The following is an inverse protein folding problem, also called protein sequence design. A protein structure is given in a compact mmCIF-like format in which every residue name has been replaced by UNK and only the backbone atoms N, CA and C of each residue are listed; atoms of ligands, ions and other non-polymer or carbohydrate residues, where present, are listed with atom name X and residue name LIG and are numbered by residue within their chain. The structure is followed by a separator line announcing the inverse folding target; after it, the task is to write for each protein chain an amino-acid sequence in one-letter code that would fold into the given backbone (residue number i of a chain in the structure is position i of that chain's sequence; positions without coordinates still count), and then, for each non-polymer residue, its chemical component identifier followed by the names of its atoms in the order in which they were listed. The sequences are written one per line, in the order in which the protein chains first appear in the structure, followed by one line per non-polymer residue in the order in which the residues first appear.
data_IF_635438116691
#
_entry.id   IF_635438116691
#
_cell.length_a   1.000
_cell.length_b   1.000
_cell.length_c   1.000
_cell.angle_alpha   90.00
_cell.angle_beta   90.00
_cell.angle_gamma   90.00
#
_symmetry.space_group_name_H-M   'P 1'
#
loop_
_entity.id
_entity.type
_entity.pdbx_description
1 polymer ?
#
# COMPACT_ATOMS: atom_id res chain seq x y z
N UNK A 1 -1.64 25.90 2.84
CA UNK A 1 -0.78 25.53 2.25
C UNK A 1 0.55 25.07 3.85
N UNK A 2 0.56 24.60 5.00
CA UNK A 2 1.61 24.70 5.74
C UNK A 2 2.94 24.66 5.45
N UNK A 3 4.02 25.59 5.84
CA UNK A 3 5.29 26.08 5.33
C UNK A 3 6.18 24.29 5.17
N UNK A 4 5.91 23.84 5.95
CA UNK A 4 6.70 22.47 5.85
C UNK A 4 5.80 21.40 4.65
N UNK A 5 4.87 21.55 4.45
CA UNK A 5 3.79 20.56 3.05
C UNK A 5 4.61 21.33 1.64
N UNK A 6 5.08 21.78 1.70
CA UNK A 6 5.69 22.20 0.51
C UNK A 6 6.66 21.46 0.26
N UNK A 7 7.69 21.41 0.99
CA UNK A 7 9.05 20.38 0.81
C UNK A 7 8.66 19.04 0.55
N UNK A 8 7.13 18.38 1.67
CA UNK A 8 7.12 17.01 1.23
C UNK A 8 6.70 16.36 -0.13
N UNK A 9 6.58 17.92 -1.10
CA UNK A 9 5.73 17.49 -2.44
C UNK A 9 7.48 16.95 -3.52
N UNK A 10 8.54 17.88 -2.50
CA UNK A 10 9.83 17.92 -3.56
C UNK A 10 9.95 16.41 -2.89
N UNK A 11 10.20 16.34 -1.75
CA UNK A 11 11.26 14.88 -1.29
C UNK A 11 10.39 13.86 -1.58
N UNK A 12 8.80 13.85 -1.83
CA UNK A 12 8.61 12.45 -2.39
C UNK A 12 8.70 12.59 -4.26
N UNK A 13 8.92 13.58 -4.58
CA UNK A 13 9.11 13.19 -6.24
C UNK A 13 10.56 13.01 -6.38
N UNK A 14 11.41 13.19 -5.60
CA UNK A 14 12.75 12.85 -5.41
C UNK A 14 12.50 11.79 -5.06
N UNK A 15 12.31 10.78 -3.75
CA UNK A 15 12.23 9.81 -3.15
C UNK A 15 11.47 8.51 -4.17
N UNK A 16 10.68 8.87 -5.24
CA UNK A 16 9.93 7.99 -6.32
C UNK A 16 11.17 7.99 -7.73
N UNK A 17 11.76 8.99 -7.49
CA UNK A 17 12.99 8.74 -8.92
C UNK A 17 13.99 8.21 -8.69
N UNK A 18 13.89 8.13 -7.37
CA UNK A 18 15.09 7.02 -6.57
C UNK A 18 15.05 5.80 -6.64
N UNK A 19 15.71 4.84 -7.47
CA UNK A 19 15.13 3.02 -7.37
C UNK A 19 15.59 2.17 -6.10
N UNK A 20 16.84 2.98 -5.75
CA UNK A 20 17.04 2.56 -3.99
C UNK A 20 15.87 3.28 -3.00
N UNK A 21 14.84 4.48 -3.34
CA UNK A 21 13.80 4.55 -2.68
C UNK A 21 14.39 5.41 -1.21
N UNK A 22 13.76 4.93 -0.01
CA UNK A 22 14.32 6.02 1.24
C UNK A 22 15.61 6.00 1.42
N UNK A 23 16.90 4.34 1.72
CA UNK A 23 17.58 4.48 1.77
C UNK A 23 18.67 5.38 0.67
N UNK A 24 18.24 5.12 -0.03
CA UNK A 24 18.91 6.06 -0.97
C UNK A 24 18.89 7.18 -0.99
N UNK A 25 17.61 7.84 -0.99
CA UNK A 25 17.40 9.43 -0.46
C UNK A 25 17.92 9.57 0.87
N UNK A 26 18.41 9.41 1.63
CA UNK A 26 19.19 9.29 2.95
C UNK A 26 21.01 9.56 2.68
N UNK A 27 20.99 8.40 1.63
CA UNK A 27 22.62 8.62 1.30
C UNK A 27 22.81 9.92 0.36
N UNK A 28 22.27 10.36 -0.62
CA UNK A 28 22.43 11.37 -1.17
C UNK A 28 21.77 12.35 -0.35
N UNK A 29 21.07 12.59 0.69
CA UNK A 29 20.73 13.94 1.80
C UNK A 29 22.52 13.90 2.40
N UNK A 30 22.92 13.16 2.65
CA UNK A 30 24.14 13.30 3.46
C UNK A 30 25.48 13.54 2.83
N UNK A 31 25.37 13.10 1.76
CA UNK A 31 26.20 13.35 0.72
C UNK A 31 26.38 14.94 0.09
N UNK A 32 24.75 15.63 -0.02
CA UNK A 32 25.04 16.91 -0.06
C UNK A 32 25.65 17.58 1.06
N UNK A 33 25.05 17.24 2.36
CA UNK A 33 25.43 18.18 3.45
C UNK A 33 26.92 17.97 3.66
N UNK A 34 27.78 16.78 3.56
CA UNK A 34 29.21 16.82 3.36
C UNK A 34 30.18 18.00 1.57
N UNK A 35 29.25 18.06 0.84
CA UNK A 35 29.79 18.75 -0.27
C UNK A 35 29.49 20.26 0.00
N UNK A 36 28.49 20.64 0.22
CA UNK A 36 27.43 21.65 0.23
C UNK A 36 27.27 22.66 1.63
N UNK A 37 27.53 22.23 2.64
CA UNK A 37 27.48 22.66 3.80
C UNK A 37 28.53 22.20 4.75
N UNK A 38 28.60 23.06 6.31
CA UNK A 38 29.80 22.81 6.71
C UNK A 38 29.52 21.82 7.91
N UNK A 39 28.33 20.79 7.64
CA UNK A 39 27.58 19.91 8.31
C UNK A 39 28.60 19.44 9.39
N UNK A 40 29.73 18.88 8.34
CA UNK A 40 30.79 17.78 9.00
C UNK A 40 31.92 18.33 9.52
N UNK A 41 32.30 19.63 8.99
CA UNK A 41 33.31 20.48 9.48
C UNK A 41 33.54 21.53 10.49
N UNK A 42 32.09 22.29 10.81
CA UNK A 42 31.31 23.34 11.29
C UNK A 42 31.47 23.12 12.70
N UNK A 43 31.03 21.61 13.02
CA UNK A 43 30.86 21.73 14.35
C UNK A 43 31.88 20.34 14.85
N UNK A 44 31.60 19.64 16.04
CA UNK A 44 32.65 18.64 16.21
C UNK A 44 31.60 17.43 15.54
N UNK A 45 31.84 16.54 14.95
CA UNK A 45 31.19 15.16 14.45
C UNK A 45 30.21 14.45 15.81
N UNK A 46 30.65 14.64 16.72
CA UNK A 46 29.98 14.00 17.46
C UNK A 46 28.56 14.43 17.79
N UNK A 47 28.68 16.04 17.53
CA UNK A 47 27.35 17.45 18.01
C UNK A 47 26.81 16.81 16.43
N UNK A 48 27.03 16.90 15.40
CA UNK A 48 26.37 16.28 14.23
C UNK A 48 25.86 15.45 14.01
N UNK A 49 26.12 14.14 14.82
CA UNK A 49 25.84 12.57 14.57
C UNK A 49 24.79 12.88 15.81
N UNK A 50 24.59 13.53 16.71
CA UNK A 50 23.30 14.27 17.98
C UNK A 50 22.57 14.59 17.18
N UNK A 51 22.56 15.80 16.28
CA UNK A 51 21.63 16.37 15.80
C UNK A 51 20.76 15.63 14.64
N UNK A 52 21.32 14.72 14.45
CA UNK A 52 20.27 13.61 13.37
C UNK A 52 19.88 12.81 14.50
N UNK A 53 20.32 12.08 14.71
CA UNK A 53 19.12 11.11 16.46
C UNK A 53 18.43 11.71 16.84
N UNK A 54 18.34 13.48 17.12
CA UNK A 54 16.97 14.33 17.44
C UNK A 54 16.29 14.31 17.00
N UNK A 55 16.86 14.36 15.79
CA UNK A 55 15.93 14.68 14.65
C UNK A 55 14.78 13.72 14.61
N UNK A 56 15.90 12.47 14.31
CA UNK A 56 15.09 11.08 14.20
C UNK A 56 14.18 10.61 15.70
N UNK A 57 14.71 10.89 16.72
CA UNK A 57 14.05 10.50 17.79
C UNK A 57 12.55 11.19 17.84
N UNK A 58 12.77 12.57 17.07
CA UNK A 58 11.56 13.55 17.03
C UNK A 58 10.39 12.71 16.33
N UNK A 59 10.80 12.69 15.34
CA UNK A 59 9.89 12.10 14.39
C UNK A 59 9.31 10.94 14.47
N UNK A 60 10.51 10.05 15.01
CA UNK A 60 9.54 8.43 15.11
C UNK A 60 8.91 8.17 16.10
N UNK A 61 8.63 9.54 17.50
CA UNK A 61 7.78 9.20 18.13
C UNK A 61 6.14 9.58 17.77
N UNK A 62 6.17 10.28 16.69
CA UNK A 62 4.92 10.84 15.63
C UNK A 62 4.51 10.20 14.79
N UNK A 63 5.75 9.39 13.79
CA UNK A 63 5.67 8.03 13.12
C UNK A 63 5.07 7.17 13.82
N UNK A 64 5.33 6.56 14.61
CA UNK A 64 5.21 5.23 15.27
C UNK A 64 3.54 5.30 15.53
N UNK A 65 2.90 6.81 15.96
CA UNK A 65 1.83 6.97 16.02
C UNK A 65 0.62 6.62 14.84
N UNK A 66 0.92 7.68 14.10
CA UNK A 66 0.44 7.61 12.45
C UNK A 66 0.99 6.44 11.67
N UNK A 67 2.14 5.53 11.91
CA UNK A 67 2.12 4.11 11.37
C UNK A 67 0.80 2.96 11.97
N UNK A 68 0.83 3.22 12.75
CA UNK A 68 -0.19 2.21 14.41
C UNK A 68 -1.63 2.72 13.31
N UNK A 69 -1.92 3.93 13.37
CA UNK A 69 -3.14 4.20 13.01
C UNK A 69 -3.52 4.06 11.47
N UNK A 70 -2.42 3.84 10.67
CA UNK A 70 -2.51 3.59 9.26
C UNK A 70 -2.68 2.33 8.95
N UNK A 71 -1.85 1.14 9.70
CA UNK A 71 -1.83 -0.33 9.82
C UNK A 71 -3.43 -0.22 10.01
N UNK A 72 -3.58 0.48 11.17
CA UNK A 72 -5.27 0.12 12.00
C UNK A 72 -6.33 0.45 10.54
N UNK A 73 -6.32 1.52 10.41
CA UNK A 73 -7.56 2.00 9.17
C UNK A 73 -6.72 1.14 7.64
N UNK A 74 -5.79 0.39 7.70
CA UNK A 74 -5.49 -0.60 6.15
C UNK A 74 -6.15 -2.14 6.39
N UNK A 75 -6.33 -2.40 7.76
CA UNK A 75 -7.03 -3.68 8.20
C UNK A 75 -8.35 -3.04 8.57
N UNK A 76 -8.88 -2.46 8.87
CA UNK A 76 -10.27 -1.89 8.85
C UNK A 76 -10.88 -1.77 7.23
N UNK A 77 -10.23 -1.31 6.43
CA UNK A 77 -10.92 -1.13 5.42
C UNK A 77 -10.72 -2.45 4.43
N UNK A 78 -9.54 -3.57 5.07
CA UNK A 78 -9.49 -4.55 4.18
C UNK A 78 -10.59 -5.97 4.47
N UNK A 79 -10.90 -5.81 6.08
CA UNK A 79 -12.33 -6.34 6.63
C UNK A 79 -13.26 -6.23 5.89
N UNK A 80 -13.95 -4.95 5.75
CA UNK A 80 -14.75 -3.94 5.04
C UNK A 80 -15.15 -4.29 3.55
N UNK A 81 -13.45 -4.76 2.96
CA UNK A 81 -13.85 -5.06 1.42
C UNK A 81 -14.40 -6.74 1.38
N UNK A 82 -13.49 -7.23 2.16
CA UNK A 82 -14.18 -8.87 2.48
C UNK A 82 -15.25 -9.26 2.61
N UNK A 83 -16.12 -8.39 3.49
CA UNK A 83 -17.45 -8.62 4.25
C UNK A 83 -18.28 -8.35 3.08
N UNK A 84 -18.30 -7.11 1.88
CA UNK A 84 -18.63 -6.73 0.74
C UNK A 84 -18.81 -8.15 -0.55
N UNK A 85 -17.01 -8.46 -0.44
CA UNK A 85 -16.91 -9.65 -1.61
C UNK A 85 -18.30 -10.92 -1.01
N UNK A 86 -17.81 -11.29 0.11
CA UNK A 86 -18.45 -12.42 0.48
C UNK A 86 -20.34 -12.57 0.29
N UNK A 87 -20.64 -10.97 0.71
CA UNK A 87 -22.16 -10.63 0.44
C UNK A 87 -22.23 -10.59 -0.88
N UNK A 88 -21.58 -10.62 -1.62
CA UNK A 88 -22.02 -10.05 -3.04
C UNK A 88 -21.89 -11.58 -3.73
N UNK A 89 -21.16 -12.22 -3.23
CA UNK A 89 -21.27 -14.20 -3.87
C UNK A 89 -22.32 -14.89 -2.99
N UNK A 90 -22.44 -14.64 -2.30
CA UNK A 90 -23.75 -15.14 -1.50
C UNK A 90 -24.88 -14.82 -2.36
N UNK A 91 -25.28 -13.26 -2.84
CA UNK A 91 -26.31 -13.30 -3.18
C UNK A 91 -26.34 -13.58 -4.94
N UNK A 92 -25.02 -13.65 -5.80
CA UNK A 92 -24.91 -14.04 -6.53
C UNK A 92 -25.27 -15.67 -6.94
N UNK A 93 -25.12 -16.29 -5.73
CA UNK A 93 -25.53 -18.13 -5.78
C UNK A 93 -26.10 -17.71 -5.47
N UNK A 94 -27.15 -17.16 -5.19
CA UNK A 94 -28.80 -17.25 -4.72
C UNK A 94 -29.81 -16.90 -5.73
N UNK A 95 -29.15 -16.27 -7.07
CA UNK A 95 -29.74 -15.57 -8.18
C UNK A 95 -29.58 -16.11 -9.23
N UNK A 96 -28.61 -17.32 -9.25
CA UNK A 96 -28.23 -18.26 -10.96
C UNK A 96 -29.42 -19.24 -10.45
N UNK A 97 -31.00 -19.55 -10.86
CA UNK A 97 -31.45 -20.50 -10.85
C UNK A 97 -31.05 -21.54 -12.11
N UNK A 98 -30.37 -23.20 -11.85
CA UNK A 98 -30.36 -23.80 -12.72
C UNK A 98 -31.25 -23.59 -13.86
N UNK A 99 -30.24 -22.83 -15.38
CA UNK A 99 -31.06 -22.82 -16.28
C UNK A 99 -29.93 -23.48 -17.67
N UNK A 100 -29.90 -24.21 -17.89
CA UNK A 100 -29.38 -25.58 -18.97
C UNK A 100 -29.27 -26.68 -19.14
N UNK A 101 -30.45 -26.81 -19.84
CA UNK A 101 -30.76 -28.15 -20.35
C UNK A 101 -31.78 -28.21 -21.96
N UNK A 102 -31.24 -27.96 -22.81
CA UNK A 102 -31.10 -28.14 -24.13
C UNK A 102 -29.87 -28.17 -25.03
N UNK A 103 -29.87 -28.82 -26.38
CA UNK A 103 -30.82 -30.11 -26.67
C UNK A 103 -29.68 -31.00 -27.46
N UNK A 104 -30.43 -31.93 -28.33
CA UNK A 104 -30.08 -32.70 -29.16
C UNK A 104 -29.06 -33.83 -29.40
N UNK A 105 -29.62 -34.88 -29.56
CA UNK A 105 -28.62 -36.30 -30.14
C UNK A 105 -29.68 -37.58 -29.93
N UNK A 106 -30.12 -37.89 -31.33
CA UNK A 106 -31.63 -39.11 -31.84
C UNK A 106 -30.21 -40.05 -31.56
N UNK A 107 -31.37 -41.26 -31.47
CA UNK A 107 -30.68 -42.58 -32.02
C UNK A 107 -32.05 -43.74 -30.23
N UNK A 108 -32.31 -44.42 -30.58
CA UNK A 108 -33.27 -45.34 -31.97
C UNK A 108 -34.08 -46.46 -30.86
N UNK A 109 -35.19 -46.74 -31.36
CA UNK A 109 -36.02 -48.12 -31.27
C UNK A 109 -36.46 -48.59 -29.99
N UNK A 110 -37.60 -48.14 -29.35
CA UNK A 110 -38.37 -49.53 -29.32
C UNK A 110 -40.06 -49.40 -28.95
N UNK A 111 -40.88 -49.35 -29.92
CA UNK A 111 -42.18 -50.47 -29.71
C UNK A 111 -42.69 -50.42 -28.49
N UNK A 112 -43.92 -49.83 -28.78
CA UNK A 112 -45.11 -49.76 -27.40
C UNK A 112 -46.38 -49.74 -28.54
N UNK A 113 -46.51 -50.95 -28.85
CA UNK A 113 -48.14 -51.37 -29.74
C UNK A 113 -49.19 -51.33 -28.33
N UNK A 114 -50.25 -50.61 -28.85
CA UNK A 114 -51.52 -50.30 -28.06
C UNK A 114 -52.16 -51.50 -28.38
N UNK A 115 -52.97 -52.80 -27.79
CA UNK A 115 -54.53 -53.11 -28.09
C UNK A 115 -54.21 -54.04 -26.39
#
# INVERSE_FOLDING_TARGET
MDEVGKYDVVLLSLAQQMEGGVPQLLDVLFGFLSRKTDFYTGADIKKAREMVLNAFDKHSESAKKVAEEAKKRRAEEQKRLEERRAAQKAKEVSVRPFIGLTNDGIEDKRIFVFN
#
